data_IF_704002168295
#
_entry.id   IF_704002168295
#
_cell.length_a   1.000
_cell.length_b   1.000
_cell.length_c   1.000
_cell.angle_alpha   90.00
_cell.angle_beta   90.00
_cell.angle_gamma   90.00
#
_symmetry.space_group_name_H-M   'P 1'
#
loop_
_entity.id
_entity.type
_entity.pdbx_description
1 polymer ?
#
# COMPACT_ATOMS: atom_id res chain seq x y z
N UNK A 1 -2.87 -3.11 18.12
CA UNK A 1 -2.83 -3.97 16.88
C UNK A 1 -1.91 -4.90 17.12
N UNK A 2 -2.10 -6.50 17.15
CA UNK A 2 -1.24 -7.30 17.34
C UNK A 2 -0.17 -7.68 16.35
N UNK A 3 -0.35 -7.46 15.03
CA UNK A 3 0.56 -7.99 13.87
C UNK A 3 1.77 -6.59 13.38
N UNK A 4 2.75 -7.14 14.03
CA UNK A 4 3.60 -5.93 13.13
C UNK A 4 3.72 -5.12 11.79
N UNK A 5 3.64 -6.45 10.92
CA UNK A 5 3.39 -6.26 9.52
C UNK A 5 2.37 -5.75 9.29
N UNK A 6 1.38 -6.24 9.90
CA UNK A 6 0.52 -4.76 9.29
C UNK A 6 0.62 -4.05 9.78
N UNK A 7 1.05 -3.35 11.20
CA UNK A 7 1.75 -1.77 11.59
C UNK A 7 2.40 -1.70 11.04
N UNK A 8 3.05 -2.26 10.46
CA UNK A 8 4.10 -1.56 9.19
C UNK A 8 3.68 -0.92 8.17
N UNK A 9 2.79 -1.78 8.12
CA UNK A 9 2.05 -1.37 6.20
C UNK A 9 1.20 0.11 6.51
N UNK A 10 0.57 0.02 7.47
CA UNK A 10 -0.58 0.74 7.94
C UNK A 10 0.54 2.17 7.87
N UNK A 11 1.54 2.28 8.39
CA UNK A 11 2.53 3.27 9.08
C UNK A 11 3.09 3.88 7.54
N UNK A 12 3.23 3.44 6.53
CA UNK A 12 3.68 3.42 5.77
C UNK A 12 2.75 3.85 4.70
N UNK A 13 1.22 3.39 4.85
CA UNK A 13 0.83 4.05 3.64
C UNK A 13 -0.39 5.39 4.32
N UNK A 14 0.39 5.61 5.51
CA UNK A 14 -0.25 7.14 6.15
C UNK A 14 1.08 8.02 5.35
N UNK A 15 2.22 7.80 5.17
CA UNK A 15 2.72 8.45 4.63
C UNK A 15 2.50 8.78 3.37
N UNK A 16 1.70 8.55 2.45
CA UNK A 16 1.00 8.65 1.43
C UNK A 16 0.41 10.06 0.96
N UNK A 17 0.69 10.53 0.74
CA UNK A 17 -0.39 12.53 0.25
C UNK A 17 -1.84 11.32 0.21
N UNK A 18 -2.57 12.46 0.72
CA UNK A 18 -4.14 12.45 1.43
C UNK A 18 -4.50 11.42 2.12
N UNK A 19 -3.58 10.23 2.48
CA UNK A 19 -4.09 8.85 3.37
C UNK A 19 -3.33 9.66 4.93
N UNK A 20 -4.45 9.72 5.84
CA UNK A 20 -4.28 9.70 7.22
C UNK A 20 -4.24 8.15 7.78
N UNK A 21 -3.50 8.21 9.14
CA UNK A 21 -3.78 7.14 9.66
C UNK A 21 -4.73 6.27 9.80
N UNK A 22 -5.95 6.69 9.45
CA UNK A 22 -7.56 6.27 9.72
C UNK A 22 -7.47 5.52 8.70
N UNK A 23 -6.92 5.88 7.36
CA UNK A 23 -7.92 6.16 5.85
C UNK A 23 -6.71 5.07 5.62
N UNK A 24 -5.19 5.20 5.79
CA UNK A 24 -4.54 4.04 5.90
C UNK A 24 -5.28 2.22 6.51
N UNK A 25 -5.26 2.52 7.73
CA UNK A 25 -5.93 1.24 7.99
C UNK A 25 -6.98 0.62 7.58
N UNK A 26 -7.87 1.53 7.05
CA UNK A 26 -9.04 1.35 6.63
C UNK A 26 -8.73 0.25 5.11
N UNK A 27 -7.79 0.80 4.67
CA UNK A 27 -7.40 0.64 3.25
C UNK A 27 -6.84 -0.97 3.48
N UNK A 28 -5.73 -0.72 4.84
CA UNK A 28 -4.99 -2.30 4.83
C UNK A 28 -6.32 -3.38 5.11
N UNK A 29 -7.22 -3.14 5.84
CA UNK A 29 -8.25 -3.71 6.35
C UNK A 29 -8.65 -4.38 4.82
N UNK A 30 -9.42 -3.03 4.21
CA UNK A 30 -9.96 -3.81 3.24
C UNK A 30 -9.14 -4.98 2.02
N UNK A 31 -7.98 -4.14 2.27
CA UNK A 31 -7.03 -5.03 1.22
C UNK A 31 -7.13 -6.76 1.90
N UNK A 32 -6.70 -6.49 2.95
CA UNK A 32 -6.27 -8.21 3.61
C UNK A 32 -7.83 -8.94 3.81
N UNK A 33 -9.03 -8.70 3.34
CA UNK A 33 -9.98 -9.04 3.07
C UNK A 33 -10.46 -9.56 2.19
N UNK A 34 -9.51 -8.62 1.06
CA UNK A 34 -9.66 -9.11 -0.46
C UNK A 34 -8.17 -9.77 -1.48
N UNK A 35 -7.38 -10.37 -0.10
CA UNK A 35 -6.31 -10.90 -0.33
C UNK A 35 -5.91 -11.21 -1.82
N UNK A 36 -6.80 -11.76 -2.21
CA UNK A 36 -6.48 -12.72 -3.87
C UNK A 36 -6.68 -11.60 -4.98
N UNK A 37 -8.21 -10.86 -4.74
CA UNK A 37 -8.16 -10.09 -5.87
C UNK A 37 -7.85 -8.44 -5.96
N UNK A 38 -7.46 -8.00 -5.00
CA UNK A 38 -6.95 -6.64 -4.80
C UNK A 38 -5.96 -6.71 -4.17
N UNK A 39 -5.33 -7.62 -3.30
CA UNK A 39 -3.83 -7.50 -2.26
C UNK A 39 -2.49 -7.34 -3.35
N UNK A 40 -2.92 -8.79 -3.65
CA UNK A 40 -1.52 -8.83 -4.84
C UNK A 40 -1.63 -8.67 -5.99
N UNK A 41 -2.77 -8.43 -6.32
CA UNK A 41 -2.95 -7.41 -7.42
C UNK A 41 -2.52 -6.43 -7.45
N UNK A 42 -2.54 -5.65 -6.72
CA UNK A 42 -2.63 -4.27 -6.35
C UNK A 42 -0.73 -4.15 -5.89
N UNK A 43 -0.57 -5.06 -5.08
CA UNK A 43 1.10 -5.22 -4.88
C UNK A 43 1.78 -5.12 -6.01
N UNK A 44 1.34 -6.38 -7.39
CA UNK A 44 2.18 -6.72 -8.18
C UNK A 44 2.34 -5.73 -9.06
N UNK A 45 0.89 -4.27 -9.14
CA UNK A 45 1.29 -3.44 -10.32
C UNK A 45 1.84 -2.26 -9.46
N UNK A 46 1.99 -2.57 -8.52
CA UNK A 46 3.01 -1.27 -7.95
C UNK A 46 3.98 -1.72 -8.18
N UNK A 47 4.81 -2.60 -7.46
CA UNK A 47 5.92 -3.60 -7.65
C UNK A 47 6.69 -2.74 -9.48
N UNK A 48 5.75 -3.34 -10.25
CA UNK A 48 5.84 -3.26 -11.75
C UNK A 48 6.18 -1.87 -11.98
N UNK A 49 5.17 -0.95 -11.87
CA UNK A 49 5.52 0.45 -12.33
C UNK A 49 7.41 1.14 -11.57
N UNK A 50 6.78 0.86 -10.55
CA UNK A 50 8.21 1.09 -9.63
C UNK A 50 9.30 0.55 -10.33
N UNK A 51 9.22 -0.56 -11.06
CA UNK A 51 10.76 -1.42 -11.25
C UNK A 51 10.53 -0.71 -12.87
N UNK A 52 9.51 0.13 -13.37
CA UNK A 52 9.71 -0.31 -15.61
C UNK A 52 9.78 1.59 -15.36
N UNK A 53 9.10 2.18 -14.02
CA UNK A 53 9.32 3.51 -14.60
C UNK A 53 9.76 4.63 -14.04
N UNK A 54 10.95 5.19 -14.37
CA UNK A 54 11.91 6.04 -13.62
C UNK A 54 11.77 7.56 -13.55
N UNK A 55 11.14 7.33 -12.42
CA UNK A 55 10.90 8.69 -11.77
C UNK A 55 11.49 10.26 -12.30
N UNK A 56 12.98 9.95 -12.24
CA UNK A 56 13.74 11.19 -12.60
C UNK A 56 13.50 11.67 -13.73
N UNK A 57 12.81 10.74 -14.81
CA UNK A 57 12.47 10.84 -16.41
C UNK A 57 11.41 12.09 -16.22
N UNK A 58 10.48 11.79 -14.95
CA UNK A 58 9.15 12.70 -15.22
C UNK A 58 9.07 13.74 -14.27
N UNK A 59 10.10 14.25 -13.35
CA UNK A 59 9.92 15.69 -12.96
C UNK A 59 10.70 16.72 -14.21
#
# INVERSE_FOLDING_TARGET
>A
MINSEIDNLVRLMSKLPGLGLRSARRIVLHLLNNKEKEMHVLSREIRQVADQVKFCEIC
#
